data_IF_438798609517
#
_entry.id   IF_438798609517
#
_cell.length_a   1.000
_cell.length_b   1.000
_cell.length_c   1.000
_cell.angle_alpha   90.00
_cell.angle_beta   90.00
_cell.angle_gamma   90.00
#
_symmetry.space_group_name_H-M   'P 1'
#
loop_
_entity.id
_entity.type
_entity.pdbx_description
1 polymer ?
#
# COMPACT_ATOMS: atom_id res chain seq x y z
N UNK A 1 -6.49 -29.49 2.64
CA UNK A 1 -6.10 -28.11 2.62
C UNK A 1 -7.01 -27.48 1.57
N UNK A 2 -7.80 -26.43 2.28
CA UNK A 2 -8.80 -25.47 1.54
C UNK A 2 -7.75 -24.79 0.29
N UNK A 3 -8.54 -24.06 -0.40
CA UNK A 3 -8.30 -22.51 -1.23
C UNK A 3 -8.93 -21.38 -1.18
N UNK A 4 -8.27 -20.38 -0.74
CA UNK A 4 -8.49 -19.32 -0.50
C UNK A 4 -9.39 -19.05 -1.91
N UNK A 5 -10.54 -18.38 -2.06
CA UNK A 5 -10.95 -17.30 -3.24
C UNK A 5 -10.80 -15.96 -2.62
N UNK A 6 -10.61 -15.02 -3.69
CA UNK A 6 -10.95 -14.00 -3.79
C UNK A 6 -11.53 -13.15 -5.38
N UNK A 7 -11.96 -12.08 -4.81
CA UNK A 7 -12.69 -11.17 -6.08
C UNK A 7 -12.07 -9.57 -6.06
N UNK A 8 -11.85 -9.16 -7.33
CA UNK A 8 -11.75 -7.94 -7.35
C UNK A 8 -12.65 -7.27 -8.32
N UNK A 9 -13.48 -6.45 -7.45
CA UNK A 9 -14.73 -5.60 -7.96
C UNK A 9 -14.77 -4.21 -7.98
N UNK A 10 -15.19 -3.81 -9.27
CA UNK A 10 -15.61 -2.43 -9.56
C UNK A 10 -16.02 -1.29 -8.34
N UNK A 11 -16.17 0.06 -8.56
CA UNK A 11 -16.89 0.78 -7.84
C UNK A 11 -18.10 0.49 -8.31
N UNK A 12 -17.97 -0.07 -9.59
CA UNK A 12 -19.82 -0.04 -10.28
C UNK A 12 -20.39 -1.59 -9.72
N UNK A 13 -19.63 -2.12 -8.81
CA UNK A 13 -19.89 -3.64 -8.74
C UNK A 13 -19.84 -5.17 -9.58
N UNK A 14 -19.05 -4.92 -10.79
CA UNK A 14 -18.48 -5.30 -11.17
C UNK A 14 -16.99 -6.32 -10.84
N UNK A 15 -17.53 -7.72 -11.12
CA UNK A 15 -16.37 -8.55 -11.05
C UNK A 15 -15.61 -8.55 -11.98
N UNK A 16 -14.21 -8.03 -11.67
CA UNK A 16 -13.24 -8.01 -13.09
C UNK A 16 -12.24 -9.09 -12.97
N UNK A 17 -11.90 -9.94 -11.83
CA UNK A 17 -11.26 -10.62 -11.73
C UNK A 17 -11.60 -11.40 -10.40
N UNK A 18 -11.57 -13.18 -10.49
CA UNK A 18 -11.52 -14.14 -9.33
C UNK A 18 -10.25 -14.81 -9.41
N UNK A 19 -9.69 -15.29 -7.85
CA UNK A 19 -8.55 -15.18 -7.59
C UNK A 19 -8.79 -16.87 -7.16
N UNK A 20 -7.81 -17.44 -7.28
CA UNK A 20 -7.88 -19.00 -6.02
C UNK A 20 -6.17 -18.80 -5.80
N UNK A 21 -6.24 -18.77 -4.24
CA UNK A 21 -5.11 -18.53 -4.03
C UNK A 21 -4.70 -20.38 -2.97
N UNK A 22 -3.92 -20.38 -2.27
CA UNK A 22 -3.16 -21.28 -1.72
C UNK A 22 -4.17 -21.15 -0.13
N UNK A 23 -3.96 -22.05 0.96
CA UNK A 23 -4.79 -22.03 2.29
C UNK A 23 -4.24 -20.33 2.91
N UNK A 24 -2.98 -19.97 2.52
CA UNK A 24 -2.37 -19.19 3.57
C UNK A 24 -2.24 -17.85 2.69
N UNK A 25 -2.29 -17.99 1.41
CA UNK A 25 -1.78 -16.62 0.19
C UNK A 25 -2.71 -16.47 -0.84
N UNK A 26 -3.23 -15.53 -1.37
CA UNK A 26 -3.87 -15.13 -2.41
C UNK A 26 -3.31 -14.16 -3.11
N UNK A 27 -2.26 -14.61 -4.63
CA UNK A 27 -2.18 -14.10 -5.55
C UNK A 27 -2.81 -13.20 -6.01
N UNK A 28 -2.41 -11.95 -6.04
CA UNK A 28 -3.29 -10.96 -7.00
C UNK A 28 -2.46 -10.93 -7.83
N UNK A 29 -3.31 -10.53 -9.16
CA UNK A 29 -2.83 -11.05 -10.76
C UNK A 29 -2.48 -9.05 -11.02
N UNK A 30 -1.12 -8.80 -11.92
CA UNK A 30 -1.25 -7.37 -12.23
C UNK A 30 -1.87 -6.91 -12.56
N UNK A 31 -2.73 -5.70 -11.83
CA UNK A 31 -3.60 -4.38 -12.80
C UNK A 31 -3.17 -3.82 -13.23
N UNK A 32 -4.36 -3.12 -14.46
CA UNK A 32 -3.97 -2.64 -15.24
C UNK A 32 -3.66 -1.46 -14.88
N UNK A 33 -2.30 -0.58 -14.80
CA UNK A 33 -2.48 0.51 -14.10
C UNK A 33 -3.21 1.72 -15.20
N UNK A 34 -4.28 2.00 -14.59
CA UNK A 34 -4.84 3.24 -15.39
C UNK A 34 -4.09 4.23 -14.80
N UNK A 35 -3.22 5.10 -15.69
CA UNK A 35 -2.97 6.33 -15.47
C UNK A 35 -3.50 7.23 -14.16
N UNK A 36 -2.99 7.00 -13.14
CA UNK A 36 -3.70 7.36 -11.82
C UNK A 36 -3.15 8.76 -11.56
N UNK A 37 -4.11 9.61 -11.78
CA UNK A 37 -3.85 11.35 -11.43
C UNK A 37 -3.55 10.81 -9.76
N UNK A 38 -2.36 11.87 -9.49
CA UNK A 38 -2.05 12.24 -8.05
C UNK A 38 -3.19 11.84 -6.83
N UNK A 39 -3.45 11.26 -6.22
CA UNK A 39 -4.76 11.05 -5.14
C UNK A 39 -5.60 10.17 -5.76
N UNK A 40 -5.72 9.52 -6.71
CA UNK A 40 -6.48 8.30 -7.03
C UNK A 40 -6.24 7.01 -6.73
N UNK A 41 -7.45 6.38 -6.19
CA UNK A 41 -7.28 5.00 -5.65
C UNK A 41 -7.58 4.02 -6.83
N UNK A 42 -7.30 2.71 -6.88
CA UNK A 42 -7.38 1.76 -8.41
C UNK A 42 -8.73 1.68 -8.56
N UNK A 43 -9.49 1.89 -8.16
CA UNK A 43 -11.11 1.22 -8.46
C UNK A 43 -11.75 0.01 -7.95
N UNK A 44 -10.97 -0.53 -7.49
CA UNK A 44 -11.57 -2.09 -7.15
C UNK A 44 -11.12 -2.34 -5.68
N UNK A 45 -12.00 -2.78 -5.10
CA UNK A 45 -12.09 -3.21 -3.99
C UNK A 45 -11.70 -4.75 -4.07
N UNK A 46 -10.60 -5.14 -2.98
CA UNK A 46 -10.65 -6.84 -2.90
C UNK A 46 -11.31 -7.68 -1.83
N UNK A 47 -11.91 -8.50 -2.08
CA UNK A 47 -12.59 -9.10 -1.14
C UNK A 47 -12.05 -10.57 -1.40
N UNK A 48 -11.20 -11.70 -0.14
CA UNK A 48 -10.97 -12.60 -0.14
C UNK A 48 -12.10 -14.02 1.18
N UNK A 49 -11.30 -14.61 1.33
CA UNK A 49 -12.22 -15.71 2.25
C UNK A 49 -10.14 -16.03 2.93
N UNK A 50 -10.42 -15.82 4.09
CA UNK A 50 -9.54 -16.53 5.22
C UNK A 50 -10.03 -17.76 5.71
N UNK A 51 -9.16 -18.80 5.42
CA UNK A 51 -9.26 -20.02 6.45
C UNK A 51 -9.33 -20.38 7.51
N UNK A 52 -8.10 -19.11 7.99
CA UNK A 52 -7.91 -19.31 9.40
C UNK A 52 -8.94 -18.24 9.92
N UNK A 53 -9.17 -18.34 11.16
CA UNK A 53 -9.91 -17.38 11.82
C UNK A 53 -9.39 -16.27 12.18
N UNK A 54 -8.55 -15.43 11.48
CA UNK A 54 -7.55 -14.06 11.69
C UNK A 54 -8.06 -12.82 10.70
N UNK A 55 -7.84 -12.19 11.35
CA UNK A 55 -8.22 -10.77 10.45
C UNK A 55 -7.28 -10.50 9.38
N UNK A 56 -7.07 -9.60 8.43
CA UNK A 56 -6.50 -8.63 7.64
C UNK A 56 -5.09 -9.48 7.98
N UNK A 57 -3.74 -9.87 7.12
CA UNK A 57 -2.78 -10.26 7.62
C UNK A 57 -1.89 -9.22 6.99
N UNK A 58 -0.45 -8.74 7.14
CA UNK A 58 0.63 -7.94 7.41
C UNK A 58 0.35 -7.99 5.13
N UNK A 59 0.31 -9.32 4.89
CA UNK A 59 0.23 -9.37 3.36
C UNK A 59 -1.04 -8.62 2.71
N UNK A 60 -1.66 -8.94 3.24
CA UNK A 60 -3.20 -7.91 2.60
C UNK A 60 -2.82 -6.46 2.93
N UNK A 61 -2.51 -5.92 3.91
CA UNK A 61 -2.50 -4.39 4.20
C UNK A 61 -1.31 -4.25 3.25
N UNK A 62 -0.29 -5.18 3.22
CA UNK A 62 1.12 -4.62 1.63
C UNK A 62 0.28 -4.62 0.51
N UNK A 63 -0.83 -5.36 0.07
CA UNK A 63 -0.97 -5.23 -0.89
C UNK A 63 -2.00 -4.54 -1.22
N UNK A 64 -2.83 -3.90 -0.27
CA UNK A 64 -3.56 -2.90 -0.34
C UNK A 64 -3.09 -1.36 -0.83
N UNK A 65 -1.96 -1.11 0.01
CA UNK A 65 -1.10 -0.13 -0.03
C UNK A 65 -0.51 -0.29 -1.31
N UNK A 66 0.00 -1.29 -1.98
CA UNK A 66 1.10 -1.55 -3.17
C UNK A 66 0.29 -1.35 -4.12
N UNK A 67 -0.80 -1.95 -4.48
CA UNK A 67 -1.88 -2.11 -5.58
C UNK A 67 -2.90 -0.71 -5.14
N UNK A 68 -3.15 0.27 -4.11
CA UNK A 68 -3.60 1.50 -3.86
C UNK A 68 -5.02 0.89 -4.55
N UNK A 69 -5.52 -0.20 -3.99
CA UNK A 69 -6.87 -0.70 -3.79
C UNK A 69 -8.12 0.73 -2.78
N UNK A 70 -9.18 0.43 -3.25
CA UNK A 70 -10.19 1.28 -2.79
C UNK A 70 -10.39 0.84 -1.36
N UNK A 71 -10.37 -0.45 -1.29
CA UNK A 71 -10.36 -1.47 -0.22
C UNK A 71 -10.20 -2.79 0.07
N UNK A 72 -10.02 -3.32 0.77
CA UNK A 72 -9.98 -4.65 1.28
C UNK A 72 -10.53 -5.74 2.49
N UNK A 73 -10.96 -6.54 2.08
CA UNK A 73 -11.97 -7.15 3.04
C UNK A 73 -11.07 -8.60 3.19
N UNK A 74 -11.15 -9.15 4.09
CA UNK A 74 -10.92 -10.50 4.83
C UNK A 74 -12.18 -11.03 5.41
N UNK A 75 -12.65 -12.16 4.59
CA UNK A 75 -13.82 -12.87 5.06
C UNK A 75 -13.33 -14.33 5.78
N UNK A 76 -13.64 -13.97 7.64
CA UNK A 76 -13.20 -15.52 7.85
C UNK A 76 -14.54 -16.66 7.52
N UNK A 77 -13.65 -17.90 7.46
CA UNK A 77 -14.60 -19.21 6.89
C UNK A 77 -14.67 -19.88 8.47
N UNK A 78 -16.30 -20.40 8.37
CA UNK A 78 -15.70 -21.18 9.75
C UNK A 78 -15.88 -23.12 8.99
N UNK A 79 -15.50 -23.98 9.77
CA UNK A 79 -15.38 -25.36 9.24
C UNK A 79 -16.41 -25.99 8.61
N UNK A 80 -17.86 -25.50 8.52
CA UNK A 80 -18.83 -26.26 8.09
C UNK A 80 -18.65 -25.28 6.23
N UNK A 81 -17.92 -24.11 6.11
CA UNK A 81 -17.40 -23.51 4.83
C UNK A 81 -18.52 -22.24 5.07
N UNK A 82 -19.48 -21.77 5.84
CA UNK A 82 -19.65 -20.51 6.16
C UNK A 82 -18.94 -19.41 6.22
N UNK A 83 -19.50 -17.99 6.10
CA UNK A 83 -18.76 -16.67 6.31
C UNK A 83 -19.50 -16.48 7.45
N UNK A 84 -18.39 -15.81 7.95
CA UNK A 84 -18.38 -15.53 9.32
C UNK A 84 -18.28 -14.19 9.83
N UNK A 85 -16.94 -13.57 9.89
CA UNK A 85 -16.66 -12.09 10.50
C UNK A 85 -16.02 -11.65 8.84
N UNK A 86 -15.64 -10.34 8.36
CA UNK A 86 -15.55 -9.30 7.87
C UNK A 86 -14.67 -8.47 8.27
N UNK A 87 -13.57 -8.60 8.26
CA UNK A 87 -12.32 -7.58 8.00
C UNK A 87 -11.81 -6.98 7.11
N UNK A 88 -12.41 -5.18 7.86
CA UNK A 88 -12.22 -4.58 6.47
C UNK A 88 -11.05 -3.68 6.57
N UNK A 89 -10.45 -3.25 5.63
CA UNK A 89 -9.24 -2.13 5.72
C UNK A 89 -9.13 -1.04 4.14
N UNK A 90 -8.74 0.13 4.52
CA UNK A 90 -8.57 1.10 3.81
C UNK A 90 -7.52 1.99 3.97
N UNK A 91 -7.10 2.77 2.98
CA UNK A 91 -5.94 3.87 3.00
C UNK A 91 -6.33 4.72 3.60
N UNK A 92 -5.43 5.67 4.43
CA UNK A 92 -5.70 6.93 4.64
C UNK A 92 -4.64 8.14 4.32
N UNK A 93 -5.12 9.13 4.53
CA UNK A 93 -4.51 10.26 3.48
C UNK A 93 -3.21 10.65 4.29
N UNK A 94 -1.96 10.79 4.02
CA UNK A 94 -0.69 10.86 4.58
C UNK A 94 -0.76 12.37 5.48
N UNK A 95 -0.86 11.33 6.99
CA UNK A 95 -0.33 12.48 8.06
C UNK A 95 0.77 12.15 8.38
N UNK A 96 2.30 12.83 8.84
CA UNK A 96 3.36 12.09 9.79
C UNK A 96 3.83 11.74 9.99
N UNK A 97 3.24 9.91 11.13
CA UNK A 97 3.59 9.24 11.91
C UNK A 97 2.71 7.83 12.25
N UNK A 98 1.84 7.66 10.92
CA UNK A 98 1.20 6.59 11.59
C UNK A 98 1.01 5.45 9.81
N UNK A 99 0.61 3.98 10.80
CA UNK A 99 0.28 3.29 9.49
C UNK A 99 -0.72 3.47 8.12
N UNK A 100 -0.24 3.44 6.75
CA UNK A 100 -0.69 4.07 5.63
C UNK A 100 -2.22 3.91 5.57
N UNK A 101 -3.26 3.16 6.28
CA UNK A 101 -4.39 2.10 6.21
C UNK A 101 -5.36 2.57 7.57
N UNK A 102 -6.23 2.05 8.00
CA UNK A 102 -7.01 1.96 8.30
C UNK A 102 -7.60 0.44 8.35
N UNK A 103 -7.64 0.05 9.83
CA UNK A 103 -8.12 -1.30 10.01
C UNK A 103 -9.30 -1.16 10.64
N UNK A 104 -10.79 -1.89 10.13
CA UNK A 104 -12.22 -1.39 10.34
C UNK A 104 -12.47 -2.70 11.46
N UNK A 105 -12.96 -2.22 12.79
CA UNK A 105 -13.53 -3.20 13.38
C UNK A 105 -14.15 -4.46 12.90
N UNK A 106 -13.93 -5.94 12.88
CA UNK A 106 -15.21 -6.90 12.81
C UNK A 106 -16.23 -6.38 12.64
N UNK A 107 -17.12 -6.77 11.74
CA UNK A 107 -18.64 -7.21 11.84
C UNK A 107 -18.90 -8.33 11.08
N UNK A 108 -20.13 -9.23 11.40
CA UNK A 108 -20.38 -10.09 10.57
C UNK A 108 -20.69 -9.72 8.83
N UNK A 109 -20.50 -10.43 7.91
CA UNK A 109 -20.80 -9.90 6.75
C UNK A 109 -22.36 -9.87 6.27
N UNK A 110 -23.12 -9.55 6.60
CA UNK A 110 -24.69 -9.27 6.78
C UNK A 110 -24.28 -8.22 7.17
N UNK A 111 -23.64 -7.44 7.99
CA UNK A 111 -23.80 -6.19 9.19
C UNK A 111 -22.78 -5.19 8.19
N UNK A 112 -22.50 -5.57 7.24
CA UNK A 112 -21.58 -4.84 6.34
C UNK A 112 -22.12 -3.92 5.27
N UNK A 113 -22.19 -2.68 6.16
CA UNK A 113 -23.33 -1.27 5.24
C UNK A 113 -22.22 0.15 5.21
N UNK A 114 -21.43 -0.11 4.28
CA UNK A 114 -20.77 0.94 3.87
C UNK A 114 -21.34 1.74 2.58
N UNK A 115 -21.83 3.11 3.11
CA UNK A 115 -22.10 3.80 1.63
C UNK A 115 -21.14 4.45 0.43
N UNK A 116 -20.69 3.07 0.03
CA UNK A 116 -19.31 3.19 -0.71
C UNK A 116 -19.28 4.09 -1.85
N UNK A 117 -19.92 4.71 -2.30
CA UNK A 117 -20.01 5.86 -3.58
C UNK A 117 -19.77 6.98 -2.54
N UNK A 118 -20.47 7.72 -1.67
CA UNK A 118 -19.84 8.96 -0.88
C UNK A 118 -18.18 8.47 -0.19
N UNK A 119 -18.50 7.15 0.53
CA UNK A 119 -16.88 6.96 0.81
C UNK A 119 -15.57 6.58 0.35
N UNK A 120 -15.78 6.36 -0.69
CA UNK A 120 -14.54 6.87 -1.56
C UNK A 120 -14.22 7.83 -2.52
N UNK A 121 -15.83 8.97 -2.36
CA UNK A 121 -15.51 10.13 -3.03
C UNK A 121 -14.59 11.13 -1.88
N UNK A 122 -15.30 10.62 -0.85
CA UNK A 122 -14.44 11.86 0.20
C UNK A 122 -12.97 11.51 0.94
N UNK A 123 -13.14 10.16 0.32
CA UNK A 123 -11.67 9.25 0.98
C UNK A 123 -10.98 10.08 -0.11
N UNK A 124 -11.17 9.38 -1.20
CA UNK A 124 -10.37 10.04 -2.71
C UNK A 124 -9.79 11.76 -2.87
N UNK A 125 -11.03 12.56 -2.18
CA UNK A 125 -10.94 13.79 -1.85
C UNK A 125 -9.74 14.21 -0.56
N UNK A 126 -9.64 13.47 0.31
CA UNK A 126 -9.39 13.87 1.47
C UNK A 126 -7.36 13.44 1.20
N UNK A 127 -7.18 12.02 0.59
CA UNK A 127 -5.90 11.59 -0.18
C UNK A 127 -5.05 13.19 -1.01
N UNK A 128 -6.57 13.48 -1.90
CA UNK A 128 -6.24 14.11 -3.03
C UNK A 128 -5.68 15.79 -2.61
N UNK A 129 -6.52 16.64 -0.98
CA UNK A 129 -6.12 17.39 -0.63
C UNK A 129 -4.67 17.49 0.26
N UNK A 130 -4.33 16.04 0.70
CA UNK A 130 -3.08 16.10 1.44
C UNK A 130 -1.95 15.76 0.77
N UNK A 131 -1.97 15.66 -0.64
CA UNK A 131 -1.26 15.83 -1.83
C UNK A 131 -1.10 17.16 -2.18
N UNK A 132 -2.04 17.71 -2.71
CA UNK A 132 -2.62 19.31 -3.16
C UNK A 132 -2.00 20.63 -1.93
N UNK A 133 -1.69 20.17 -0.79
CA UNK A 133 -1.08 20.99 0.04
C UNK A 133 0.65 20.69 -0.29
N UNK A 134 0.91 19.54 -0.69
CA UNK A 134 2.26 19.44 -0.78
C UNK A 134 2.50 19.88 -2.30
N UNK A 135 1.41 19.88 -3.38
CA UNK A 135 1.88 19.62 -4.84
C UNK A 135 1.74 21.28 -5.26
N UNK A 136 1.25 22.21 -4.68
CA UNK A 136 1.77 23.83 -4.74
C UNK A 136 3.37 24.20 -4.69
N UNK A 137 4.13 23.53 -5.07
CA UNK A 137 5.69 23.43 -5.30
C UNK A 137 6.20 22.27 -5.81
N UNK A 138 5.60 21.51 -6.38
CA UNK A 138 6.36 20.07 -6.86
C UNK A 138 6.46 19.76 -8.48
N UNK A 139 7.60 19.20 -8.51
CA UNK A 139 7.54 18.56 -10.23
C UNK A 139 7.07 17.48 -10.21
N UNK A 140 6.46 16.56 -11.02
CA UNK A 140 6.36 15.53 -11.85
C UNK A 140 6.79 14.30 -11.35
N UNK A 141 8.36 14.66 -10.81
CA UNK A 141 9.07 13.45 -10.35
C UNK A 141 9.64 13.53 -8.79
N UNK A 142 9.26 12.48 -7.89
CA UNK A 142 8.96 12.34 -6.67
C UNK A 142 9.50 11.14 -6.29
N UNK A 143 11.07 11.28 -5.17
CA UNK A 143 11.59 10.25 -4.82
C UNK A 143 11.76 9.96 -3.30
N UNK A 144 11.77 8.69 -3.16
CA UNK A 144 12.49 8.34 -1.99
C UNK A 144 14.15 7.66 -1.72
N UNK A 145 14.91 8.44 -1.36
CA UNK A 145 15.82 8.28 -1.34
C UNK A 145 16.39 7.01 -0.65
N UNK A 146 17.44 5.82 -0.82
CA UNK A 146 17.76 5.15 -0.55
C UNK A 146 19.21 4.56 -0.05
N UNK A 147 19.56 4.95 0.47
CA UNK A 147 20.86 4.60 1.34
C UNK A 147 21.27 3.66 2.14
N UNK A 148 22.65 2.66 2.16
CA UNK A 148 22.95 1.57 2.74
C UNK A 148 24.65 2.33 3.20
N UNK A 149 25.15 2.12 4.54
CA UNK A 149 26.19 1.80 4.99
C UNK A 149 26.85 0.92 5.90
N UNK A 150 27.79 0.50 6.14
CA UNK A 150 28.64 -0.26 6.94
C UNK A 150 28.05 0.05 8.35
N UNK A 151 28.27 1.43 8.62
CA UNK A 151 27.77 2.63 9.76
C UNK A 151 27.38 3.61 10.04
N UNK A 152 26.59 4.36 10.16
CA UNK A 152 26.01 5.48 9.91
C UNK A 152 26.43 6.21 10.88
N UNK A 153 27.60 6.91 9.94
CA UNK A 153 28.71 8.22 10.71
C UNK A 153 28.20 9.38 9.78
N UNK A 154 28.98 10.68 10.31
CA UNK A 154 28.25 11.93 9.88
C UNK A 154 28.90 12.22 8.37
N UNK A 155 29.91 11.36 8.20
CA UNK A 155 30.30 11.22 6.14
C UNK A 155 29.20 10.95 5.72
N UNK A 156 28.34 9.62 6.37
CA UNK A 156 27.20 8.96 5.64
C UNK A 156 26.03 9.88 5.65
N UNK A 157 25.51 11.03 6.33
CA UNK A 157 24.84 11.76 6.29
C UNK A 157 24.62 12.45 5.65
N UNK A 158 26.59 12.93 5.61
CA UNK A 158 26.35 14.02 4.54
C UNK A 158 26.38 13.51 3.28
N UNK A 159 26.47 12.21 3.07
CA UNK A 159 26.97 11.95 1.47
C UNK A 159 24.87 11.58 1.32
N UNK A 160 24.42 11.43 2.10
CA UNK A 160 22.33 11.28 1.78
C UNK A 160 22.43 12.70 1.83
N UNK A 161 23.29 14.02 2.74
CA UNK A 161 22.59 15.25 1.96
C UNK A 161 22.85 15.90 0.88
N UNK A 162 24.24 14.83 0.57
CA UNK A 162 24.39 15.33 -1.21
C UNK A 162 23.57 15.25 -2.08
N UNK A 163 23.26 13.75 -2.00
CA UNK A 163 22.39 12.95 -2.87
C UNK A 163 20.96 13.73 -3.07
N UNK A 164 20.42 14.17 -1.87
CA UNK A 164 19.36 14.83 -1.55
C UNK A 164 19.35 16.26 -2.62
N UNK A 165 20.55 17.20 -2.75
CA UNK A 165 20.72 18.37 -3.07
C UNK A 165 21.10 18.18 -4.76
N UNK A 166 21.53 16.65 -4.74
CA UNK A 166 21.53 16.42 -6.43
C UNK A 166 20.68 16.00 -7.24
N UNK A 167 19.62 15.12 -6.15
CA UNK A 167 18.10 14.74 -6.62
C UNK A 167 16.97 16.30 -6.62
N UNK A 168 17.17 17.22 -5.82
CA UNK A 168 16.40 18.71 -6.00
C UNK A 168 17.05 19.38 -7.11
N UNK A 169 18.31 19.23 -7.58
CA UNK A 169 19.20 20.15 -8.55
C UNK A 169 18.26 19.19 -9.83
N UNK A 170 18.78 18.29 -9.66
CA UNK A 170 17.35 17.55 -11.16
C UNK A 170 15.80 17.70 -10.99
N UNK A 171 15.36 18.55 -9.93
CA UNK A 171 14.00 18.93 -10.15
C UNK A 171 13.14 17.58 -9.92
N UNK A 172 13.82 16.52 -8.92
CA UNK A 172 12.60 15.93 -8.11
C UNK A 172 12.76 16.08 -6.80
N UNK A 173 11.41 16.07 -6.48
CA UNK A 173 11.22 15.85 -4.87
C UNK A 173 11.35 15.12 -4.21
N UNK A 174 11.98 15.23 -3.09
CA UNK A 174 12.72 14.08 -2.01
C UNK A 174 11.29 13.89 -0.82
N UNK A 175 10.64 12.54 -0.98
CA UNK A 175 9.40 12.57 0.06
C UNK A 175 9.54 11.83 0.96
N UNK A 176 11.04 11.13 1.28
CA UNK A 176 11.82 10.29 2.23
C UNK A 176 12.68 10.02 1.93
N UNK A 177 13.48 9.87 3.13
CA UNK A 177 14.83 9.21 3.02
C UNK A 177 15.22 8.40 3.94
N UNK A 178 15.40 6.98 3.31
CA UNK A 178 15.64 6.03 3.78
C UNK A 178 17.66 5.34 4.21
N UNK A 179 17.91 5.29 5.28
CA UNK A 179 19.43 4.94 5.62
C UNK A 179 19.31 3.45 6.55
N UNK A 180 19.61 2.69 5.61
CA UNK A 180 19.97 1.17 6.62
C UNK A 180 21.50 0.58 6.63
N UNK A 181 21.43 0.71 8.11
CA UNK A 181 23.20 0.30 8.45
C UNK A 181 23.23 -1.45 8.12
N UNK A 182 24.45 -1.51 6.63
CA UNK A 182 24.13 -2.75 6.17
C UNK A 182 25.57 -2.73 6.36
N UNK A 183 26.41 -4.18 6.40
CA UNK A 183 28.06 -3.88 6.32
C UNK A 183 28.84 -4.58 4.79
N UNK A 184 27.52 -4.85 4.09
CA UNK A 184 27.72 -5.27 2.15
C UNK A 184 26.04 -5.02 2.18
N UNK A 185 26.06 -3.67 0.67
CA UNK A 185 25.06 -3.94 -0.06
C UNK A 185 24.47 -5.12 -0.37
N UNK A 186 23.13 -5.30 -0.50
CA UNK A 186 22.94 -6.64 -1.32
C UNK A 186 23.22 -6.66 -2.44
N UNK A 187 23.68 -7.31 -3.25
CA UNK A 187 24.32 -7.37 -4.52
C UNK A 187 23.36 -7.03 -5.54
N UNK A 188 21.82 -7.37 -5.29
CA UNK A 188 20.66 -7.09 -6.19
C UNK A 188 20.02 -6.00 -5.89
N UNK A 189 19.41 -6.19 -4.52
CA UNK A 189 18.41 -5.08 -4.41
C UNK A 189 19.07 -3.99 -3.23
N UNK A 190 20.57 -3.95 -2.76
CA UNK A 190 20.75 -2.89 -2.05
C UNK A 190 20.75 -2.72 -0.82
N UNK A 191 19.68 -2.71 -0.21
CA UNK A 191 18.89 -3.05 1.19
C UNK A 191 18.50 -4.28 1.27
N UNK A 192 17.80 -5.18 0.64
CA UNK A 192 17.30 -6.45 0.74
C UNK A 192 16.03 -6.39 0.74
N UNK A 193 15.37 -7.71 0.22
CA UNK A 193 14.05 -8.30 0.37
C UNK A 193 13.25 -7.25 0.96
N UNK A 194 12.94 -7.82 2.54
CA UNK A 194 12.49 -7.35 3.44
C UNK A 194 12.05 -5.74 3.30
N UNK A 195 13.15 -5.38 3.93
CA UNK A 195 13.07 -3.78 3.80
C UNK A 195 12.89 -3.05 2.48
N UNK A 196 13.75 -3.90 1.48
CA UNK A 196 12.28 -3.06 0.17
C UNK A 196 11.41 -3.01 0.62
N UNK A 197 10.95 -4.16 0.09
CA UNK A 197 9.22 -3.95 0.38
C UNK A 197 8.54 -3.06 1.82
N UNK A 198 8.85 -2.79 2.71
CA UNK A 198 8.87 -1.86 3.34
C UNK A 198 8.91 -0.39 2.88
N UNK A 199 10.06 -0.25 1.79
CA UNK A 199 9.90 0.70 1.69
C UNK A 199 9.45 1.05 0.53
N UNK A 200 9.05 -0.08 -0.73
CA UNK A 200 8.05 0.11 -1.65
C UNK A 200 6.72 0.56 -1.22
N UNK A 201 5.82 0.16 0.04
CA UNK A 201 5.07 0.26 0.70
C UNK A 201 4.91 1.75 0.50
N UNK A 202 5.50 2.17 1.73
CA UNK A 202 5.78 3.67 2.21
C UNK A 202 5.86 4.72 0.76
N UNK A 203 6.59 4.39 -0.64
CA UNK A 203 6.80 4.89 -1.58
C UNK A 203 5.56 4.97 -2.53
N UNK A 204 4.68 3.61 -2.36
CA UNK A 204 3.19 3.59 -2.87
C UNK A 204 1.70 4.79 -2.09
N UNK A 205 2.45 4.39 -0.41
CA UNK A 205 1.52 5.62 0.37
C UNK A 205 1.77 7.05 0.07
N UNK A 206 3.38 7.06 -0.34
CA UNK A 206 3.92 8.36 -0.61
C UNK A 206 3.35 9.08 -2.08
N UNK A 207 3.11 8.09 -2.91
CA UNK A 207 2.42 8.55 -4.13
C UNK A 207 4.35 9.27 -4.98
N UNK A 208 5.34 8.43 -4.07
CA UNK A 208 6.82 8.39 -4.40
C UNK A 208 6.63 7.39 -5.79
N UNK A 209 6.73 7.77 -6.97
CA UNK A 209 7.75 7.11 -8.44
C UNK A 209 8.77 6.84 -8.55
N UNK A 210 9.91 7.55 -8.03
CA UNK A 210 11.04 7.27 -7.69
C UNK A 210 11.36 6.45 -6.51
N UNK A 211 12.73 5.84 -6.93
CA UNK A 211 13.28 5.29 -5.33
C UNK A 211 15.24 4.71 -5.82
#
# INVERSE_FOLDING_TARGET
MGVQIGILITRKGNVEYVVAGEARSIPIPRLQRVRMHPGRLQGLRFIHTHLENVGLSTEDLTDLAKLRLDMMYAITVSEDGKPTLAYGAYLLPQNHSSKPWKVLEPSHVQNVDIPFDRFIMELEDSIYRSHAVKKVDISEDRAILIATFPNITDKARIQMQELEALTLSAGIHVLDKVIQRRPKPDPRLIVGKGKLNEIVINALAMDANLL
#
